data_IF_164818959713
#
_entry.id   IF_164818959713
#
_cell.length_a   1.000
_cell.length_b   1.000
_cell.length_c   1.000
_cell.angle_alpha   90.00
_cell.angle_beta   90.00
_cell.angle_gamma   90.00
#
_symmetry.space_group_name_H-M   'P 1'
#
loop_
_entity.id
_entity.type
_entity.pdbx_description
1 polymer ?
#
# COMPACT_ATOMS: atom_id res chain seq x y z
N UNK A 1 -8.29 0.05 -7.10
CA UNK A 1 -7.92 -1.66 -7.15
C UNK A 1 -8.47 -2.68 -6.08
N UNK A 2 -9.01 -3.53 -6.67
CA UNK A 2 -9.98 -4.44 -5.38
C UNK A 2 -9.44 -5.53 -5.60
N UNK A 3 -9.25 -6.56 -4.24
CA UNK A 3 -8.68 -7.72 -4.17
C UNK A 3 -9.38 -8.07 -2.77
N UNK A 4 -9.58 -9.62 -2.59
CA UNK A 4 -9.51 -10.30 -2.29
C UNK A 4 -8.64 -10.26 -0.47
N UNK A 5 -8.27 -10.59 0.10
CA UNK A 5 -7.33 -11.33 0.74
C UNK A 5 -7.85 -12.57 2.07
N UNK A 6 -6.48 -12.76 2.80
CA UNK A 6 -6.79 -14.24 3.60
C UNK A 6 -6.88 -13.29 4.79
N UNK A 7 -7.80 -14.13 5.70
CA UNK A 7 -7.71 -13.95 6.89
C UNK A 7 -8.70 -12.72 7.25
N UNK A 8 -8.70 -11.69 8.75
CA UNK A 8 -10.19 -11.42 9.16
C UNK A 8 -9.74 -9.60 8.84
N UNK A 9 -10.95 -9.02 9.00
CA UNK A 9 -10.90 -7.64 8.68
C UNK A 9 -9.86 -6.97 9.56
N UNK A 10 -10.04 -7.52 11.23
CA UNK A 10 -9.21 -6.82 11.55
C UNK A 10 -7.18 -7.14 11.41
N UNK A 11 -7.22 -8.10 11.12
CA UNK A 11 -5.59 -8.17 10.27
C UNK A 11 -5.10 -7.80 9.19
N UNK A 12 -6.47 -7.46 8.50
CA UNK A 12 -6.27 -6.70 6.98
C UNK A 12 -5.69 -4.94 8.02
N UNK A 13 -6.93 -4.41 8.76
CA UNK A 13 -6.95 -3.24 9.26
C UNK A 13 -5.34 -2.91 9.85
N UNK A 14 -5.18 -3.80 10.63
CA UNK A 14 -3.41 -3.77 11.31
C UNK A 14 -2.25 -3.68 9.91
N UNK A 15 -2.36 -4.07 9.77
CA UNK A 15 -1.65 -4.14 8.24
C UNK A 15 -1.66 -2.79 7.42
N UNK A 16 -2.33 -2.44 7.27
CA UNK A 16 -2.58 -0.98 7.11
C UNK A 16 -2.48 0.12 8.27
N UNK A 17 -2.61 -0.22 9.10
CA UNK A 17 -2.09 1.23 10.01
C UNK A 17 -0.90 0.98 10.76
N UNK A 18 -0.69 -0.08 11.00
CA UNK A 18 0.79 0.16 12.48
C UNK A 18 1.73 -0.60 11.63
N UNK A 19 2.97 0.30 11.82
CA UNK A 19 4.15 0.83 11.02
C UNK A 19 5.14 -0.75 11.13
N UNK A 20 4.79 -1.65 12.05
CA UNK A 20 5.93 -2.62 11.78
C UNK A 20 5.03 -3.39 10.80
N UNK A 21 3.64 -3.70 10.62
CA UNK A 21 3.34 -4.33 9.91
C UNK A 21 3.60 -3.94 8.26
N UNK A 22 3.33 -2.51 8.18
CA UNK A 22 3.56 -2.28 6.80
C UNK A 22 4.66 -1.86 6.37
N UNK A 23 6.02 -2.04 7.48
CA UNK A 23 7.49 -2.21 7.15
C UNK A 23 8.01 -3.66 6.39
N UNK A 24 6.55 -4.52 6.40
CA UNK A 24 6.81 -6.04 5.98
C UNK A 24 6.29 -6.10 4.49
N UNK A 25 5.67 -5.05 3.81
CA UNK A 25 4.94 -5.56 2.65
C UNK A 25 4.02 -3.97 1.85
N UNK A 26 4.60 -2.70 2.62
CA UNK A 26 4.28 -1.16 2.14
C UNK A 26 5.32 -0.71 1.24
N UNK A 27 5.06 0.45 0.35
CA UNK A 27 6.42 1.43 0.10
C UNK A 27 5.92 2.64 1.41
N UNK A 28 4.78 2.50 2.03
CA UNK A 28 4.75 3.42 2.72
C UNK A 28 4.73 3.00 3.87
N UNK A 29 5.82 3.52 5.08
CA UNK A 29 6.15 3.41 6.68
C UNK A 29 6.34 4.37 7.29
N UNK A 30 5.45 4.61 7.82
CA UNK A 30 5.14 5.74 8.75
C UNK A 30 5.75 5.85 10.03
N UNK A 31 5.55 6.77 10.50
CA UNK A 31 6.54 7.18 12.15
C UNK A 31 5.80 6.79 13.19
N UNK A 32 4.49 6.49 12.72
CA UNK A 32 3.64 6.34 13.90
C UNK A 32 2.23 5.46 13.42
N UNK A 33 1.23 5.04 14.29
CA UNK A 33 -0.29 4.27 13.71
C UNK A 33 -0.55 5.40 12.89
N UNK A 34 -1.60 4.64 11.96
CA UNK A 34 -2.44 5.67 10.84
C UNK A 34 -3.66 5.60 11.79
N UNK A 35 -4.02 5.29 12.63
CA UNK A 35 -4.87 5.36 13.25
C UNK A 35 -5.69 6.63 14.04
N UNK A 36 -5.15 7.88 13.84
CA UNK A 36 -5.42 9.01 14.38
C UNK A 36 -5.23 9.94 12.93
N UNK A 37 -6.17 10.88 12.69
CA UNK A 37 -6.29 12.00 11.81
C UNK A 37 -5.12 13.20 12.40
N UNK A 38 -4.20 13.68 11.62
CA UNK A 38 -3.26 14.52 11.82
C UNK A 38 -1.53 13.95 10.99
N UNK A 39 -0.60 14.83 11.32
CA UNK A 39 0.57 14.37 10.49
C UNK A 39 0.94 13.29 11.05
N UNK A 40 1.93 12.80 9.78
CA UNK A 40 2.90 11.89 9.83
C UNK A 40 3.59 11.63 8.81
N UNK A 41 4.60 11.16 8.94
CA UNK A 41 5.89 10.74 7.85
C UNK A 41 6.19 10.02 7.49
N UNK A 42 6.42 9.03 5.96
CA UNK A 42 6.65 7.87 5.92
C UNK A 42 8.20 7.71 5.50
N UNK A 43 9.17 6.80 5.36
CA UNK A 43 10.43 6.18 4.98
C UNK A 43 9.84 5.05 3.94
N UNK A 44 10.08 4.65 2.71
CA UNK A 44 10.19 3.52 2.27
C UNK A 44 11.47 2.80 3.20
N UNK A 45 12.67 3.27 2.76
CA UNK A 45 13.61 2.93 3.51
C UNK A 45 14.15 3.58 4.43
N UNK A 46 15.64 2.92 5.44
CA UNK A 46 15.96 4.11 6.58
C UNK A 46 16.65 4.75 5.90
N UNK A 47 16.99 6.58 6.34
CA UNK A 47 17.74 6.88 5.86
C UNK A 47 17.53 8.07 4.90
N UNK A 48 16.25 7.80 3.63
CA UNK A 48 15.49 8.29 3.19
C UNK A 48 14.53 9.45 3.65
N UNK A 49 14.91 10.55 2.06
CA UNK A 49 14.06 11.65 3.49
C UNK A 49 12.39 11.32 2.98
N UNK A 50 11.95 11.72 4.35
CA UNK A 50 10.54 11.35 4.62
C UNK A 50 10.04 11.91 3.62
N UNK A 51 8.45 11.85 3.33
CA UNK A 51 7.60 11.96 2.45
C UNK A 51 6.34 12.10 3.53
N UNK A 52 5.30 13.12 3.22
CA UNK A 52 4.40 13.02 3.86
C UNK A 52 3.15 11.54 3.63
N UNK A 53 2.71 11.73 4.81
CA UNK A 53 1.96 10.41 5.40
C UNK A 53 0.76 10.73 6.46
N UNK A 54 0.55 11.93 5.99
CA UNK A 54 -0.55 12.38 6.83
C UNK A 54 -1.98 11.86 6.48
N UNK A 55 -2.80 11.42 7.95
CA UNK A 55 -4.03 11.00 7.82
C UNK A 55 -5.05 12.22 7.74
N UNK A 56 -5.96 11.93 7.01
CA UNK A 56 -6.94 12.67 6.56
C UNK A 56 -8.04 12.47 6.95
N UNK A 57 -8.26 11.33 6.89
CA UNK A 57 -9.83 10.60 6.97
C UNK A 57 -9.44 9.11 7.93
N UNK A 58 -10.08 8.67 8.71
CA UNK A 58 -10.21 7.31 9.48
C UNK A 58 -10.96 7.29 9.88
N UNK A 59 -12.22 6.17 9.39
CA UNK A 59 -13.40 5.18 10.53
C UNK A 59 -12.98 3.58 10.23
N UNK A 60 -12.04 3.24 11.47
CA UNK A 60 -11.88 2.46 12.13
C UNK A 60 -13.21 1.07 12.11
N UNK A 61 -12.66 -0.49 11.48
CA UNK A 61 -11.59 -0.72 10.97
C UNK A 61 -12.17 -0.76 9.29
N UNK A 62 -12.62 0.47 8.53
CA UNK A 62 -13.59 -0.01 7.20
C UNK A 62 -12.71 1.50 6.33
N UNK A 63 -12.26 2.55 6.97
CA UNK A 63 -11.61 3.59 6.36
C UNK A 63 -10.51 4.52 6.39
N UNK A 64 -9.21 4.39 5.51
CA UNK A 64 -8.45 5.35 5.84
C UNK A 64 -8.28 5.82 4.88
N UNK A 65 -8.29 7.10 4.83
CA UNK A 65 -7.23 8.01 3.31
C UNK A 65 -6.32 8.87 4.40
N UNK A 66 -5.22 8.59 3.70
CA UNK A 66 -3.96 9.39 3.90
C UNK A 66 -2.84 9.83 2.48
N UNK A 67 -1.76 10.58 2.86
CA UNK A 67 -0.76 11.28 2.00
C UNK A 67 -0.10 10.07 1.23
N UNK A 68 0.72 9.88 0.55
CA UNK A 68 1.89 9.16 -0.11
C UNK A 68 2.81 10.55 -0.56
N UNK A 69 3.46 11.31 0.17
CA UNK A 69 3.96 12.17 -0.61
C UNK A 69 3.07 13.29 -1.25
N UNK A 70 2.93 13.80 -2.40
CA UNK A 70 2.34 14.85 -3.24
C UNK A 70 0.35 13.43 -3.49
N UNK A 71 1.04 12.30 -3.53
CA UNK A 71 -0.32 11.74 -3.94
C UNK A 71 -1.44 11.80 -2.46
N UNK A 72 -2.77 10.84 -2.80
CA UNK A 72 -3.93 10.53 -1.57
C UNK A 72 -4.11 8.91 -1.79
N UNK A 73 -3.86 8.18 -0.88
CA UNK A 73 -4.30 6.55 -0.64
C UNK A 73 -5.30 6.59 -0.31
N UNK A 74 -6.81 5.98 -0.32
CA UNK A 74 -8.06 5.54 0.22
C UNK A 74 -8.43 4.39 0.51
N UNK A 75 -8.25 3.86 1.48
CA UNK A 75 -8.04 1.94 1.57
C UNK A 75 -9.66 1.94 2.34
N UNK A 76 -10.16 1.46 1.76
CA UNK A 76 -11.90 0.71 1.93
C UNK A 76 -11.38 -0.76 2.10
N UNK A 77 -12.10 -1.06 3.81
CA UNK A 77 -12.57 -3.17 3.87
C UNK A 77 -13.96 -3.13 3.93
N UNK A 78 -14.09 -4.37 3.42
CA UNK A 78 -15.48 -4.91 3.42
C UNK A 78 -15.47 -6.06 3.51
N UNK A 79 -15.66 -6.45 4.78
CA UNK A 79 -15.12 -8.36 5.22
C UNK A 79 -13.38 -8.18 5.21
N UNK A 80 -13.49 -8.93 3.89
CA UNK A 80 -12.13 -9.38 3.35
C UNK A 80 -11.52 -9.19 2.07
N UNK A 81 -12.54 -8.19 1.80
CA UNK A 81 -12.13 -6.96 0.38
C UNK A 81 -11.52 -5.83 0.80
N UNK A 82 -10.35 -5.97 -0.11
CA UNK A 82 -9.98 -4.52 0.42
C UNK A 82 -10.00 -4.14 -0.96
N UNK A 83 -10.35 -2.78 -1.15
CA UNK A 83 -9.82 -1.82 -1.66
C UNK A 83 -9.54 -0.19 -1.90
N UNK A 84 -7.51 -0.07 -2.69
CA UNK A 84 -7.34 0.81 -2.81
C UNK A 84 -7.57 1.90 -4.07
N UNK A 85 -8.18 3.08 -3.31
CA UNK A 85 -8.16 4.10 -4.51
C UNK A 85 -7.19 4.98 -4.39
N UNK A 86 -6.39 5.76 -5.35
CA UNK A 86 -4.93 6.18 -5.57
C UNK A 86 -5.60 7.87 -6.40
N UNK A 87 -5.30 8.89 -5.95
CA UNK A 87 -5.41 10.30 -6.51
C UNK A 87 -3.91 10.77 -6.72
N UNK A 88 -3.26 10.63 -7.61
CA UNK A 88 -1.99 10.67 -7.88
C UNK A 88 -1.46 12.35 -8.49
N UNK A 89 -0.86 12.88 -8.37
CA UNK A 89 -0.21 14.16 -8.90
C UNK A 89 0.07 14.31 -9.88
N UNK A 90 0.94 13.17 -10.04
CA UNK A 90 1.52 12.99 -11.44
C UNK A 90 0.72 11.67 -12.42
N UNK A 91 -0.59 11.88 -13.06
CA UNK A 91 -0.92 10.77 -13.79
C UNK A 91 -0.48 10.05 -14.77
N UNK A 92 0.48 10.36 -15.57
CA UNK A 92 1.18 9.89 -16.97
C UNK A 92 1.77 8.58 -16.08
N UNK A 93 2.00 8.83 -14.66
CA UNK A 93 2.83 7.23 -14.39
C UNK A 93 2.52 6.18 -13.69
N UNK A 94 0.77 6.89 -13.85
CA UNK A 94 -0.22 5.68 -12.95
C UNK A 94 0.37 4.31 -13.47
N UNK A 95 0.51 3.83 -14.81
CA UNK A 95 0.64 2.19 -15.19
C UNK A 95 1.83 1.77 -14.21
N UNK A 96 2.73 2.77 -14.10
CA UNK A 96 4.27 2.08 -13.27
C UNK A 96 3.67 2.27 -11.94
N UNK A 97 2.98 3.14 -11.10
CA UNK A 97 2.51 3.27 -9.59
C UNK A 97 1.54 1.70 -9.67
N UNK A 98 0.52 1.33 -10.82
CA UNK A 98 -0.49 0.42 -10.29
C UNK A 98 0.35 -0.62 -10.47
N UNK A 99 1.75 -1.19 -10.90
CA UNK A 99 2.37 -2.11 -11.26
C UNK A 99 3.28 -2.12 -10.09
N UNK A 100 3.55 -1.26 -9.39
CA UNK A 100 4.63 -1.09 -8.03
C UNK A 100 3.47 -1.86 -6.58
N UNK A 101 1.97 -1.01 -6.95
CA UNK A 101 1.11 -1.64 -5.96
C UNK A 101 0.81 -2.43 -6.08
N UNK A 102 0.47 -3.41 -7.42
CA UNK A 102 0.18 -4.55 -7.40
C UNK A 102 0.91 -5.69 -6.74
N UNK A 103 2.22 -5.75 -6.73
CA UNK A 103 3.07 -6.81 -6.25
C UNK A 103 3.06 -6.10 -4.62
N UNK A 104 3.29 -4.98 -4.06
CA UNK A 104 3.43 -4.96 -2.81
C UNK A 104 1.77 -5.40 -2.14
N UNK A 105 0.85 -5.50 -2.71
CA UNK A 105 -0.40 -6.34 -2.30
C UNK A 105 -0.34 -7.58 -2.41
N UNK A 106 0.47 -8.39 -3.69
CA UNK A 106 0.59 -9.54 -3.41
C UNK A 106 1.41 -10.10 -2.76
N UNK A 107 1.87 -9.40 -1.95
CA UNK A 107 3.45 -9.44 -0.68
C UNK A 107 2.26 -9.56 0.38
N UNK A 108 1.27 -8.43 0.54
CA UNK A 108 0.26 -8.38 2.01
C UNK A 108 -0.02 -9.65 1.72
N UNK A 109 -0.99 -10.22 0.56
CA UNK A 109 -1.76 -11.50 0.55
C UNK A 109 -0.93 -12.74 1.06
N UNK A 110 0.28 -12.76 0.36
CA UNK A 110 1.32 -14.13 1.07
C UNK A 110 1.46 -13.97 2.49
N UNK A 111 1.40 -12.73 2.73
CA UNK A 111 1.52 -12.47 4.71
C UNK A 111 0.37 -12.87 5.25
N UNK A 112 -0.54 -12.53 4.86
CA UNK A 112 -2.03 -12.41 5.47
C UNK A 112 -2.49 -14.24 5.37
N UNK A 113 -1.49 -14.84 4.48
CA UNK A 113 -1.93 -16.31 4.60
C UNK A 113 -0.50 -17.05 5.69
N UNK A 114 0.06 -16.73 6.33
CA UNK A 114 1.41 -16.67 6.97
C UNK A 114 2.32 -17.59 6.28
N UNK A 115 2.76 -16.61 5.35
CA UNK A 115 3.87 -16.86 4.58
C UNK A 115 5.21 -15.97 5.02
N UNK A 116 6.21 -16.23 5.01
CA UNK A 116 7.42 -15.57 5.33
C UNK A 116 8.24 -14.86 3.91
N UNK A 117 7.06 -14.27 3.00
CA UNK A 117 7.61 -13.37 1.96
C UNK A 117 8.56 -12.19 2.04
N UNK A 118 9.84 -12.12 1.59
CA UNK A 118 10.56 -10.63 1.64
C UNK A 118 9.69 -9.44 1.39
N UNK A 119 9.64 -8.30 1.68
CA UNK A 119 9.28 -7.02 1.71
C UNK A 119 9.88 -6.85 0.04
N UNK A 120 8.97 -6.32 -0.98
CA UNK A 120 9.49 -5.91 -2.46
C UNK A 120 9.10 -5.40 -2.68
N UNK A 121 9.76 -3.62 -2.90
CA UNK A 121 9.16 -1.89 -2.96
C UNK A 121 11.07 -1.54 -3.84
N UNK A 122 10.30 -0.03 -4.45
CA UNK A 122 11.20 0.65 -5.41
C UNK A 122 11.46 -0.39 -6.73
N UNK A 123 12.53 0.11 -7.13
CA UNK A 123 13.11 -0.96 -8.32
C UNK A 123 13.21 -2.64 -8.40
N UNK A 124 13.26 -2.86 -6.93
CA UNK A 124 12.88 -4.69 -7.17
C UNK A 124 11.27 -4.78 -7.13
N UNK A 125 10.42 -4.00 -6.81
CA UNK A 125 8.92 -4.25 -7.68
C UNK A 125 8.72 -3.81 -9.02
N UNK A 126 9.63 -3.44 -9.49
CA UNK A 126 9.61 -3.05 -10.72
C UNK A 126 10.64 -4.22 -11.79
N UNK A 127 11.29 -4.71 -11.14
CA UNK A 127 12.05 -6.08 -11.66
C UNK A 127 11.14 -7.03 -11.40
N UNK A 128 10.18 -7.51 -10.29
CA UNK A 128 9.20 -8.51 -10.06
C UNK A 128 7.69 -8.81 -10.76
N UNK A 129 8.20 -8.47 -11.91
CA UNK A 129 6.72 -8.84 -13.21
C UNK A 129 6.76 -8.14 -14.42
N UNK A 130 7.48 -7.11 -14.40
CA UNK A 130 7.62 -5.85 -15.60
C UNK A 130 7.39 -6.17 -16.85
N UNK A 131 7.78 -7.81 -17.40
CA UNK A 131 7.34 -8.29 -18.54
C UNK A 131 5.87 -8.68 -18.81
N UNK A 132 5.66 -9.08 -17.94
CA UNK A 132 4.37 -10.18 -17.49
C UNK A 132 2.97 -8.99 -17.00
N UNK A 133 3.40 -7.71 -16.94
CA UNK A 133 2.70 -6.61 -16.41
C UNK A 133 2.00 -5.99 -17.79
N UNK A 134 3.67 -5.46 -18.10
CA UNK A 134 3.75 -4.56 -19.27
C UNK A 134 2.75 -5.71 -20.34
N UNK A 135 2.92 -6.77 -20.78
CA UNK A 135 2.30 -7.64 -21.89
C UNK A 135 0.89 -7.55 -21.48
N UNK A 136 0.13 -7.41 -20.36
CA UNK A 136 -0.94 -7.85 -19.91
C UNK A 136 -1.48 -6.18 -20.13
N UNK A 137 -1.27 -5.19 -20.01
CA UNK A 137 -1.80 -3.98 -20.22
C UNK A 137 -1.42 -3.17 -21.49
N UNK A 138 -0.36 -3.68 -22.42
CA UNK A 138 -0.05 -3.69 -23.42
C UNK A 138 -1.17 -3.94 -24.51
N UNK A 139 -2.00 -4.78 -24.14
CA UNK A 139 -3.46 -5.61 -24.90
C UNK A 139 -4.40 -5.12 -24.31
N UNK A 140 -4.53 -3.80 -24.09
CA UNK A 140 -5.82 -3.22 -23.48
C UNK A 140 -6.15 -2.24 -24.44
#
# INVERSE_FOLDING_TARGET
MRLALPGEQRAIWEHLTEPALLATWSPVVPDRPLTSVGPALSREHPGEEPVAADVLEVAAPTLLTHRCGEDTLEWRIDGTTLELTMRLSAPEHAPMYLAGWQVCLAVLASRLQGHDQPRIVGYDAMEHGWEELRAYYASR
#
